data_IF_516356402101
#
_entry.id   IF_516356402101
#
_cell.length_a   1.000
_cell.length_b   1.000
_cell.length_c   1.000
_cell.angle_alpha   90.00
_cell.angle_beta   90.00
_cell.angle_gamma   90.00
#
_symmetry.space_group_name_H-M   'P 1'
#
loop_
_entity.id
_entity.type
_entity.pdbx_description
1 polymer ?
#
# COMPACT_ATOMS: atom_id res chain seq x y z
N UNK A 1 10.66 25.00 25.49
CA UNK A 1 11.30 24.79 26.36
C UNK A 1 10.70 25.80 27.74
N UNK A 2 10.17 24.66 28.63
CA UNK A 2 9.56 25.28 29.79
C UNK A 2 9.98 24.59 30.64
N UNK A 3 11.07 24.94 32.08
CA UNK A 3 11.41 24.40 33.16
C UNK A 3 10.51 24.93 34.15
N UNK A 4 9.36 24.26 34.84
CA UNK A 4 8.59 24.70 36.38
C UNK A 4 9.42 24.20 37.23
N UNK A 5 9.77 25.13 37.68
CA UNK A 5 10.81 25.06 39.25
C UNK A 5 10.14 25.38 40.58
N UNK A 6 9.75 24.46 41.65
CA UNK A 6 9.16 25.06 43.05
C UNK A 6 9.96 24.34 43.74
N UNK A 7 10.37 25.42 45.13
CA UNK A 7 11.06 25.29 46.12
C UNK A 7 11.49 23.72 47.00
N UNK A 8 10.38 22.39 46.34
CA UNK A 8 10.59 21.34 46.71
C UNK A 8 10.93 20.01 46.18
N UNK A 9 11.19 20.53 45.07
CA UNK A 9 12.61 19.73 44.01
C UNK A 9 12.35 19.78 42.49
N UNK A 10 13.16 19.68 41.82
CA UNK A 10 13.15 19.40 40.38
C UNK A 10 12.86 17.65 39.83
N UNK A 11 11.79 17.72 39.63
CA UNK A 11 11.38 16.41 38.41
C UNK A 11 11.72 16.83 37.19
N UNK A 12 12.65 16.35 36.28
CA UNK A 12 12.81 16.34 35.21
C UNK A 12 12.05 14.77 34.71
N UNK A 13 10.89 15.55 33.68
CA UNK A 13 10.49 14.55 32.44
C UNK A 13 11.24 14.72 31.05
N UNK A 14 11.85 13.42 30.59
CA UNK A 14 12.28 13.28 29.80
C UNK A 14 10.99 12.63 29.04
N UNK A 15 10.65 14.20 27.82
CA UNK A 15 9.57 13.74 26.85
C UNK A 15 10.04 12.91 25.88
N UNK A 16 10.24 11.83 25.31
CA UNK A 16 10.74 11.60 23.91
C UNK A 16 9.73 12.22 23.04
N UNK A 17 9.85 13.03 22.15
CA UNK A 17 9.22 12.96 20.79
C UNK A 17 9.48 12.73 19.87
N UNK A 18 8.94 11.59 19.26
CA UNK A 18 9.72 11.11 18.17
C UNK A 18 8.69 11.40 17.19
N UNK A 19 9.56 12.27 16.25
CA UNK A 19 8.93 12.89 14.92
C UNK A 19 8.86 11.77 13.83
N UNK A 20 7.80 11.12 13.30
CA UNK A 20 7.54 10.27 12.40
C UNK A 20 7.32 11.00 10.90
N UNK A 21 7.93 10.68 9.89
CA UNK A 21 7.60 11.16 8.44
C UNK A 21 6.20 10.25 7.81
N UNK A 22 5.25 10.37 7.19
CA UNK A 22 4.77 9.07 6.50
C UNK A 22 5.94 8.99 5.36
N UNK A 23 5.26 7.07 5.42
CA UNK A 23 6.14 6.36 4.46
C UNK A 23 6.40 6.64 3.06
N UNK A 24 7.41 6.79 2.13
CA UNK A 24 7.15 7.04 0.94
C UNK A 24 6.84 6.88 0.14
N UNK A 25 5.61 6.93 -1.33
CA UNK A 25 4.91 6.14 -1.88
C UNK A 25 5.35 4.84 -2.29
N UNK A 26 5.17 3.85 -2.34
CA UNK A 26 5.16 2.56 -2.98
C UNK A 26 5.46 2.59 -4.69
N UNK A 27 6.68 1.89 -5.19
CA UNK A 27 6.52 2.04 -6.27
C UNK A 27 6.44 0.52 -7.33
N UNK A 28 5.73 0.84 -8.06
CA UNK A 28 4.93 -0.78 -9.02
C UNK A 28 6.80 -1.07 -9.97
N UNK A 29 6.84 -2.18 -9.32
CA UNK A 29 8.31 -2.47 -10.33
C UNK A 29 7.61 -3.27 -11.91
N UNK A 30 6.85 -4.14 -11.69
CA UNK A 30 6.35 -4.78 -12.49
C UNK A 30 5.03 -5.21 -11.91
N UNK A 31 4.19 -5.36 -13.67
CA UNK A 31 2.63 -5.12 -13.69
C UNK A 31 2.59 -5.86 -15.04
N UNK A 32 2.26 -7.47 -14.99
CA UNK A 32 1.64 -7.91 -16.64
C UNK A 32 0.93 -9.37 -16.09
N UNK A 33 -0.14 -9.67 -17.28
CA UNK A 33 -1.27 -10.87 -17.11
C UNK A 33 -0.88 -12.03 -16.81
N UNK A 34 -1.42 -12.51 -16.20
CA UNK A 34 -1.01 -14.30 -15.99
C UNK A 34 -2.21 -14.90 -16.86
N UNK A 35 -2.38 -15.77 -17.60
CA UNK A 35 -2.92 -16.27 -18.91
C UNK A 35 -2.32 -18.06 -17.94
N UNK A 36 -3.56 -18.21 -18.10
CA UNK A 36 -3.94 -19.74 -17.67
C UNK A 36 -3.30 -21.06 -18.92
N UNK A 37 -2.67 -21.86 -18.38
CA UNK A 37 -2.89 -22.71 -19.85
C UNK A 37 -4.00 -24.34 -19.79
N UNK A 38 -5.12 -24.56 -20.47
CA UNK A 38 -5.50 -24.11 -21.76
C UNK A 38 -5.81 -22.67 -21.29
N UNK A 39 -6.17 -21.42 -21.97
CA UNK A 39 -7.03 -20.57 -21.56
C UNK A 39 -8.41 -20.27 -21.65
N UNK A 40 -8.69 -20.16 -20.34
CA UNK A 40 -10.23 -19.79 -20.27
C UNK A 40 -10.71 -18.67 -20.12
N UNK A 41 -11.40 -18.17 -20.50
CA UNK A 41 -12.49 -16.69 -20.38
C UNK A 41 -12.28 -16.23 -19.02
N UNK A 42 -12.54 -16.81 -17.99
CA UNK A 42 -12.91 -16.72 -16.57
C UNK A 42 -11.61 -16.58 -16.05
N UNK A 43 -10.38 -16.82 -16.16
CA UNK A 43 -9.20 -16.48 -15.49
C UNK A 43 -8.63 -16.04 -16.37
N UNK A 44 -8.70 -15.31 -16.19
CA UNK A 44 -7.47 -13.25 -16.18
C UNK A 44 -6.88 -12.92 -14.58
N UNK A 45 -5.36 -12.95 -14.73
CA UNK A 45 -5.13 -12.33 -13.25
C UNK A 45 -4.05 -11.65 -13.69
N UNK A 46 -3.58 -10.75 -12.94
CA UNK A 46 -2.69 -9.70 -12.67
C UNK A 46 -1.47 -10.48 -11.76
N UNK A 47 -0.46 -10.39 -12.10
CA UNK A 47 0.67 -10.52 -10.98
C UNK A 47 1.20 -8.79 -10.83
N UNK A 48 1.60 -8.40 -9.49
CA UNK A 48 1.91 -7.06 -9.59
C UNK A 48 2.93 -7.11 -8.34
N UNK A 49 3.86 -6.56 -8.58
CA UNK A 49 4.82 -6.35 -7.08
C UNK A 49 5.38 -5.23 -7.20
N UNK A 50 5.94 -4.72 -6.34
CA UNK A 50 6.32 -2.97 -5.57
C UNK A 50 7.64 -3.00 -4.99
N UNK A 51 8.01 -1.58 -4.80
CA UNK A 51 9.18 -1.67 -3.36
C UNK A 51 8.66 -0.62 -2.95
N UNK A 52 9.20 -0.60 -1.82
CA UNK A 52 9.24 0.15 -0.79
C UNK A 52 10.20 0.78 -0.40
N UNK A 53 10.63 2.33 -0.73
CA UNK A 53 11.67 3.13 -0.72
C UNK A 53 12.43 3.75 0.79
N UNK A 54 11.40 3.84 1.53
CA UNK A 54 11.53 4.62 2.87
C UNK A 54 10.59 4.49 3.70
N UNK A 55 10.91 3.71 5.18
CA UNK A 55 9.95 3.99 6.04
C UNK A 55 9.76 5.10 6.67
N UNK A 56 10.42 6.37 6.84
CA UNK A 56 10.18 7.61 7.14
C UNK A 56 10.19 7.20 9.03
N UNK A 57 11.27 6.00 9.05
CA UNK A 57 10.94 5.80 10.84
C UNK A 57 9.47 5.03 11.34
N UNK A 58 8.79 5.09 10.66
CA UNK A 58 7.18 4.13 10.91
C UNK A 58 6.96 2.91 9.94
N UNK A 59 7.07 1.99 10.47
CA UNK A 59 7.48 0.58 9.72
C UNK A 59 5.52 0.47 8.90
N UNK A 60 5.91 0.61 7.77
CA UNK A 60 4.45 -0.04 6.96
C UNK A 60 4.06 -1.34 7.53
N UNK A 61 2.89 -1.17 7.36
CA UNK A 61 1.88 -2.26 8.08
C UNK A 61 1.34 -3.27 6.90
N UNK A 62 1.25 -1.72 6.29
CA UNK A 62 0.13 -2.66 5.24
C UNK A 62 -0.02 -1.73 3.93
N UNK A 63 -0.34 -2.61 2.44
CA UNK A 63 -0.54 -1.75 1.08
C UNK A 63 -1.77 -1.91 0.80
N UNK A 64 -2.33 -0.89 0.37
CA UNK A 64 -4.20 -0.73 -0.45
C UNK A 64 -3.81 -0.91 -1.74
N UNK A 65 -4.23 -1.87 -2.72
CA UNK A 65 -4.18 -1.79 -3.60
C UNK A 65 -5.76 -1.69 -4.29
N UNK A 66 -5.65 -0.36 -5.75
CA UNK A 66 -6.76 0.12 -6.01
C UNK A 66 -6.61 -0.23 -7.46
N UNK A 67 -7.76 -0.88 -7.76
CA UNK A 67 -7.71 -1.21 -9.32
C UNK A 67 -9.02 -0.48 -9.71
N UNK A 68 -9.35 0.19 -10.94
CA UNK A 68 -10.52 0.61 -11.73
C UNK A 68 -10.75 0.11 -12.82
N UNK A 69 -11.96 -0.33 -13.43
CA UNK A 69 -12.10 -0.62 -14.60
C UNK A 69 -12.35 0.81 -15.35
N UNK A 70 -11.52 1.50 -16.39
CA UNK A 70 -11.84 2.53 -16.68
C UNK A 70 -12.77 2.70 -18.32
N UNK A 71 -13.16 1.51 -18.52
CA UNK A 71 -13.75 1.54 -19.88
C UNK A 71 -15.07 0.89 -19.81
N UNK A 72 -15.46 0.46 -18.23
CA UNK A 72 -16.38 0.05 -17.95
C UNK A 72 -17.48 1.30 -18.13
N UNK A 73 -19.12 0.63 -17.66
CA UNK A 73 -19.79 2.09 -17.64
C UNK A 73 -21.15 1.31 -16.93
N UNK A 74 -21.04 1.31 -15.70
CA UNK A 74 -20.01 2.16 -14.42
C UNK A 74 -18.49 1.72 -14.43
N UNK A 75 -17.82 2.68 -13.96
CA UNK A 75 -16.97 2.31 -13.73
C UNK A 75 -16.34 1.48 -12.08
N UNK A 76 -15.84 0.43 -12.44
CA UNK A 76 -16.08 -0.43 -11.38
C UNK A 76 -14.53 -0.68 -10.59
N UNK A 77 -14.20 -0.07 -9.60
CA UNK A 77 -13.20 0.93 -8.44
C UNK A 77 -13.36 -0.91 -7.43
N UNK A 78 -12.25 -1.69 -7.25
CA UNK A 78 -11.56 -2.41 -6.58
C UNK A 78 -10.77 -2.58 -5.72
N UNK A 79 -10.70 -2.61 -4.81
CA UNK A 79 -9.41 -2.44 -3.34
C UNK A 79 -9.00 -4.02 -3.20
N UNK A 80 -7.90 -3.93 -2.58
CA UNK A 80 -7.54 -5.62 -1.74
C UNK A 80 -6.37 -4.46 -0.80
N UNK A 81 -6.25 -4.93 0.35
CA UNK A 81 -5.75 -4.43 1.40
C UNK A 81 -4.74 -5.97 1.48
N UNK A 82 -3.48 -5.69 1.63
CA UNK A 82 -2.01 -6.80 1.72
C UNK A 82 -1.39 -6.29 2.63
N UNK A 83 -0.62 -6.99 3.66
CA UNK A 83 0.18 -7.40 4.48
C UNK A 83 1.41 -6.73 3.96
N UNK A 84 2.06 -6.06 5.06
CA UNK A 84 3.73 -4.94 4.04
C UNK A 84 4.48 -6.02 3.86
N UNK A 85 4.72 -7.57 4.19
CA UNK A 85 5.20 -8.36 3.15
C UNK A 85 4.21 -9.67 3.12
N UNK A 86 4.04 -10.47 1.87
CA UNK A 86 5.24 -10.23 0.93
C UNK A 86 4.96 -8.78 0.17
N UNK A 87 5.65 -8.10 -1.13
CA UNK A 87 5.47 -7.30 -1.58
C UNK A 87 4.59 -7.97 -2.97
N UNK A 88 4.24 -8.44 -2.99
CA UNK A 88 3.94 -9.05 -4.64
C UNK A 88 2.37 -9.38 -4.04
N UNK A 89 1.60 -9.13 -5.09
CA UNK A 89 0.32 -10.11 -5.37
C UNK A 89 -0.67 -10.15 -6.47
N UNK A 90 -1.23 -11.80 -6.38
CA UNK A 90 -1.73 -11.71 -7.81
C UNK A 90 -3.53 -11.28 -7.73
N UNK A 91 -3.81 -10.49 -8.58
CA UNK A 91 -4.89 -10.00 -9.00
C UNK A 91 -5.86 -11.62 -9.28
N UNK A 92 -6.60 -11.91 -8.63
CA UNK A 92 -7.50 -12.84 -9.64
C UNK A 92 -8.72 -12.27 -10.08
N UNK A 93 -9.43 -13.63 -11.02
CA UNK A 93 -11.11 -13.07 -11.42
C UNK A 93 -11.20 -11.43 -12.19
N UNK A 94 -9.99 -11.22 -12.81
CA UNK A 94 -10.50 -9.89 -13.59
C UNK A 94 -11.45 -10.15 -14.83
N UNK A 95 -11.87 -9.35 -15.22
CA UNK A 95 -12.92 -9.27 -16.28
C UNK A 95 -12.41 -9.62 -17.87
N UNK A 96 -11.93 -10.30 -18.70
CA UNK A 96 -11.24 -10.35 -19.78
C UNK A 96 -11.49 -9.05 -20.94
N UNK A 97 -10.35 -8.73 -21.36
CA UNK A 97 -10.62 -7.63 -22.53
C UNK A 97 -10.61 -6.26 -21.81
N UNK A 98 -10.63 -6.12 -20.51
CA UNK A 98 -11.00 -5.08 -20.17
C UNK A 98 -9.65 -4.45 -19.21
N UNK A 99 -9.50 -2.32 -19.24
CA UNK A 99 -8.22 -2.00 -19.22
C UNK A 99 -8.57 -1.63 -17.74
N UNK A 100 -7.84 -1.71 -16.77
CA UNK A 100 -7.69 -1.06 -15.27
C UNK A 100 -6.66 -0.20 -15.09
N UNK A 101 -7.11 0.76 -14.09
CA UNK A 101 -5.68 1.25 -13.65
C UNK A 101 -5.92 1.13 -11.91
N UNK A 102 -4.41 1.19 -12.41
CA UNK A 102 -3.95 0.54 -10.72
C UNK A 102 -2.77 1.72 -10.34
N UNK A 103 -3.43 1.65 -8.85
CA UNK A 103 -3.46 2.76 -7.66
C UNK A 103 -2.76 1.89 -6.78
N UNK A 104 -1.74 2.18 -5.70
CA UNK A 104 -1.51 1.81 -4.49
C UNK A 104 -1.01 3.28 -3.53
N UNK A 105 -1.55 2.71 -2.31
CA UNK A 105 -1.45 3.26 -1.19
C UNK A 105 -1.12 3.14 -0.10
N UNK A 106 -0.26 3.87 1.02
CA UNK A 106 0.67 3.10 1.98
C UNK A 106 -0.76 3.35 3.48
N UNK A 107 -0.43 2.38 3.91
CA UNK A 107 -1.09 2.34 5.53
C UNK A 107 -0.32 1.70 6.52
#
# INVERSE_FOLDING_TARGET
MQIGSNVAGSSESHVLINVFSPPAPPQIISLFPLFSTPPSPDTTSLFLNWTMEEDGGSPVLSYVIRYTAILATPSLTQEVVVDAIPRELIIDSLVPYTTYEVSQLNY
#
